data_IF_576650799461
#
_entry.id   IF_576650799461
#
_cell.length_a   1.000
_cell.length_b   1.000
_cell.length_c   1.000
_cell.angle_alpha   90.00
_cell.angle_beta   90.00
_cell.angle_gamma   90.00
#
_symmetry.space_group_name_H-M   'P 1'
#
loop_
_entity.id
_entity.type
_entity.pdbx_description
1 polymer ?
#
# COMPACT_ATOMS: atom_id res chain seq x y z
N UNK A 1 8.02 -22.46 8.42
CA UNK A 1 7.02 -21.80 7.96
C UNK A 1 7.34 -20.59 7.24
N UNK A 2 7.50 -20.92 5.45
CA UNK A 2 7.49 -19.70 4.69
C UNK A 2 6.47 -18.93 4.07
N UNK A 3 6.51 -17.73 4.42
CA UNK A 3 5.68 -16.97 3.51
C UNK A 3 5.82 -17.03 2.10
N UNK A 4 5.43 -16.69 1.20
CA UNK A 4 5.52 -16.42 -0.21
C UNK A 4 6.56 -15.71 -0.27
N UNK A 5 8.02 -15.87 -1.01
CA UNK A 5 8.56 -14.99 -1.31
C UNK A 5 8.29 -13.85 -2.38
N UNK A 6 7.20 -13.87 -2.67
CA UNK A 6 6.50 -12.84 -3.53
C UNK A 6 5.45 -13.33 -4.04
N UNK A 7 4.59 -12.01 -3.98
CA UNK A 7 3.03 -11.82 -4.20
C UNK A 7 2.92 -10.75 -5.58
N UNK A 8 2.01 -11.22 -6.53
CA UNK A 8 1.59 -10.46 -7.54
C UNK A 8 0.61 -10.40 -7.48
N UNK A 9 -0.38 -9.47 -7.84
CA UNK A 9 -1.75 -9.13 -7.84
C UNK A 9 -2.09 -8.15 -9.20
N UNK A 10 -2.72 -8.49 -9.93
CA UNK A 10 -3.09 -8.01 -11.13
C UNK A 10 -4.60 -7.82 -11.45
N UNK A 11 -5.46 -6.66 -11.65
CA UNK A 11 -6.60 -6.46 -11.80
C UNK A 11 -7.57 -5.45 -11.01
N UNK A 12 -8.96 -5.51 -11.36
CA UNK A 12 -9.74 -4.35 -10.69
C UNK A 12 -11.01 -5.36 -9.64
N UNK A 13 -10.87 -4.46 -8.71
CA UNK A 13 -11.98 -5.49 -7.42
C UNK A 13 -12.69 -4.18 -6.72
N UNK A 14 -13.87 -4.87 -6.22
CA UNK A 14 -14.89 -4.11 -5.80
C UNK A 14 -14.43 -3.56 -4.02
N UNK A 15 -13.60 -5.21 -3.54
CA UNK A 15 -12.77 -4.81 -2.49
C UNK A 15 -11.60 -5.76 -2.44
N UNK A 16 -10.54 -5.20 -2.21
CA UNK A 16 -9.07 -6.52 -1.96
C UNK A 16 -8.11 -6.44 -0.65
N UNK A 17 -8.21 -7.37 0.14
CA UNK A 17 -7.93 -7.53 1.84
C UNK A 17 -6.53 -8.76 1.44
N UNK A 18 -5.36 -8.25 1.20
CA UNK A 18 -4.61 -8.80 1.37
C UNK A 18 -3.75 -9.16 2.96
N UNK A 19 -3.15 -9.85 2.71
CA UNK A 19 -3.10 -10.75 5.01
C UNK A 19 -1.51 -11.26 4.67
N UNK A 20 -0.35 -11.02 5.01
CA UNK A 20 0.95 -11.67 5.22
C UNK A 20 1.99 -11.03 5.57
N UNK A 21 3.14 -11.82 5.07
CA UNK A 21 4.54 -11.35 5.06
C UNK A 21 4.86 -12.08 3.38
N UNK A 22 5.86 -11.11 2.79
CA UNK A 22 6.49 -10.94 1.58
C UNK A 22 7.81 -10.73 1.45
N UNK A 23 8.97 -11.21 0.52
CA UNK A 23 9.95 -10.62 0.63
C UNK A 23 9.83 -9.31 -0.52
N UNK A 24 8.58 -9.73 -1.09
CA UNK A 24 8.36 -8.61 -2.80
C UNK A 24 6.47 -8.81 -2.59
N UNK A 25 6.39 -7.70 -2.30
CA UNK A 25 4.62 -7.13 -2.55
C UNK A 25 4.91 -6.49 -3.77
N UNK A 26 3.58 -6.70 -4.51
CA UNK A 26 3.61 -5.90 -6.09
C UNK A 26 1.67 -5.67 -6.25
N UNK A 27 1.21 -5.06 -6.01
CA UNK A 27 -0.39 -5.05 -6.63
C UNK A 27 -0.40 -4.11 -7.89
N UNK A 28 -0.78 -4.21 -8.33
CA UNK A 28 -1.21 -3.61 -9.91
C UNK A 28 -2.87 -3.17 -10.29
N UNK A 29 -3.47 -2.31 -10.33
CA UNK A 29 -4.81 -2.23 -10.65
C UNK A 29 -5.78 -1.44 -10.24
N UNK A 30 -7.16 -1.14 -9.90
CA UNK A 30 -7.91 -0.15 -9.20
C UNK A 30 -8.88 -0.95 -8.41
N UNK A 31 -8.70 -0.69 -6.85
CA UNK A 31 -10.03 -0.89 -6.11
C UNK A 31 -11.17 -0.01 -5.54
N UNK A 32 -12.30 -0.32 -5.38
CA UNK A 32 -13.10 0.73 -4.16
C UNK A 32 -12.36 0.49 -2.97
N UNK A 33 -11.93 0.11 -2.19
CA UNK A 33 -11.27 -0.33 -1.23
C UNK A 33 -10.35 -1.34 -1.06
N UNK A 34 -9.12 -0.93 -0.68
CA UNK A 34 -8.40 -1.97 -0.45
C UNK A 34 -7.93 -1.93 0.83
N UNK A 35 -7.08 -2.93 1.38
CA UNK A 35 -6.94 -3.40 2.67
C UNK A 35 -5.47 -4.20 2.65
N UNK A 36 -4.23 -3.75 2.95
CA UNK A 36 -3.05 -4.79 2.81
C UNK A 36 -2.63 -4.84 4.38
N UNK A 37 -2.33 -5.68 5.10
CA UNK A 37 -2.19 -5.88 6.46
C UNK A 37 -0.99 -6.90 6.18
N UNK A 38 0.36 -6.54 6.82
CA UNK A 38 1.70 -7.09 6.12
C UNK A 38 3.49 -6.60 6.94
N UNK A 39 3.92 -7.33 6.10
CA UNK A 39 5.32 -6.87 6.71
C UNK A 39 6.24 -7.31 5.12
N UNK A 40 6.93 -6.60 4.25
CA UNK A 40 7.32 -6.84 3.11
C UNK A 40 9.02 -6.41 3.06
N UNK A 41 9.90 -7.10 2.63
CA UNK A 41 10.85 -6.01 2.46
C UNK A 41 11.05 -5.34 1.11
N UNK A 42 10.08 -5.42 0.15
CA UNK A 42 9.58 -4.26 -1.21
C UNK A 42 7.95 -4.40 -0.91
N UNK A 43 7.70 -3.18 -0.42
CA UNK A 43 6.15 -3.47 -1.21
C UNK A 43 6.00 -2.12 -2.19
N UNK A 44 4.91 -2.48 -3.57
CA UNK A 44 4.72 -1.72 -4.66
C UNK A 44 3.45 -1.87 -5.00
N UNK A 45 3.05 -0.95 -4.82
CA UNK A 45 1.40 -0.89 -5.24
C UNK A 45 1.02 0.50 -6.72
N UNK A 46 0.83 0.26 -7.59
CA UNK A 46 0.21 0.77 -8.74
C UNK A 46 -0.92 0.98 -9.08
N UNK A 47 -1.81 1.74 -8.53
CA UNK A 47 -3.30 1.62 -8.63
C UNK A 47 -4.21 3.03 -8.52
N UNK A 48 -5.32 3.19 -8.52
CA UNK A 48 -6.37 3.85 -7.67
C UNK A 48 -7.26 3.33 -6.95
N UNK A 49 -7.34 3.97 -5.68
CA UNK A 49 -8.40 3.08 -4.87
C UNK A 49 -9.26 4.26 -4.28
N UNK A 50 -10.57 4.31 -4.02
CA UNK A 50 -11.37 5.39 -3.02
C UNK A 50 -10.98 5.17 -2.00
N UNK A 51 -10.67 3.95 -1.03
CA UNK A 51 -10.51 3.98 0.23
C UNK A 51 -8.94 2.67 -0.07
N UNK A 52 -7.70 3.35 0.44
CA UNK A 52 -6.71 2.58 0.65
C UNK A 52 -6.21 2.38 2.56
N UNK A 53 -6.51 1.58 2.59
CA UNK A 53 -5.83 1.13 4.17
C UNK A 53 -4.71 0.36 4.16
N UNK A 54 -3.69 0.53 4.06
CA UNK A 54 -2.26 -0.09 4.79
C UNK A 54 -1.67 0.11 6.29
N UNK A 55 -1.42 -1.19 6.31
CA UNK A 55 -1.19 -1.30 7.78
C UNK A 55 -0.01 -2.41 7.79
N UNK A 56 1.36 -1.90 7.79
CA UNK A 56 2.47 -2.79 8.08
C UNK A 56 3.70 -2.50 8.17
N UNK A 57 5.17 -2.61 7.53
CA UNK A 57 6.35 -2.21 7.97
C UNK A 57 7.16 -2.72 6.34
N UNK A 58 7.33 -2.64 5.83
CA UNK A 58 8.39 -2.55 4.61
C UNK A 58 9.30 -1.61 4.51
N UNK A 59 10.69 -2.79 4.27
CA UNK A 59 11.95 -1.77 4.25
C UNK A 59 11.99 -0.56 3.08
N UNK A 60 11.41 -0.80 2.08
CA UNK A 60 11.17 -0.68 0.47
C UNK A 60 9.51 -0.11 0.34
N UNK A 61 9.07 1.06 0.71
CA UNK A 61 7.25 1.29 0.10
C UNK A 61 7.68 1.87 -1.24
N UNK A 62 6.61 1.50 -2.23
CA UNK A 62 6.45 2.45 -3.46
C UNK A 62 5.02 2.63 -3.73
N UNK A 63 4.43 3.48 -3.40
CA UNK A 63 3.18 3.71 -3.90
C UNK A 63 2.87 4.95 -5.31
N UNK A 64 2.23 4.36 -5.95
CA UNK A 64 2.19 4.85 -7.26
C UNK A 64 0.99 5.02 -7.73
N UNK A 65 -0.08 6.16 -7.21
CA UNK A 65 -1.63 5.72 -7.60
C UNK A 65 -2.77 7.12 -7.05
N UNK A 66 -3.65 7.54 -7.09
CA UNK A 66 -4.68 8.12 -7.06
C UNK A 66 -5.40 7.09 -5.65
N UNK A 67 -5.59 7.77 -4.30
CA UNK A 67 -6.59 7.57 -3.32
C UNK A 67 -7.49 8.51 -3.00
N UNK A 68 -8.72 8.30 -2.78
CA UNK A 68 -9.34 9.56 -2.31
C UNK A 68 -9.10 9.74 -0.43
N UNK A 69 -9.20 8.36 -0.14
CA UNK A 69 -8.46 8.29 0.95
C UNK A 69 -7.71 7.16 1.28
N UNK A 70 -6.53 7.64 1.69
CA UNK A 70 -5.58 6.93 2.03
C UNK A 70 -4.57 6.73 3.31
N UNK A 71 -4.98 5.20 3.90
CA UNK A 71 -4.86 5.29 5.53
C UNK A 71 -3.48 4.70 5.31
N UNK A 72 -1.97 4.85 5.90
CA UNK A 72 -0.76 4.11 5.70
C UNK A 72 -0.47 4.31 7.48
N UNK A 73 -0.45 2.67 7.90
CA UNK A 73 -0.19 3.05 9.24
C UNK A 73 1.25 1.96 9.31
N UNK A 74 2.60 2.38 9.55
CA UNK A 74 3.96 1.58 9.22
C UNK A 74 4.63 2.36 9.55
N UNK A 75 6.24 1.50 9.63
CA UNK A 75 7.12 2.24 9.09
C UNK A 75 7.64 1.41 7.59
N UNK A 76 8.26 2.57 6.91
CA UNK A 76 9.26 2.05 6.17
C UNK A 76 10.48 2.77 6.13
N UNK A 77 11.75 2.41 6.04
CA UNK A 77 12.77 2.73 6.05
C UNK A 77 13.26 3.52 4.62
N UNK A 78 12.28 3.87 3.45
CA UNK A 78 12.34 3.90 2.53
C UNK A 78 11.10 4.64 2.08
N UNK A 79 10.65 5.39 1.74
CA UNK A 79 9.05 5.49 1.69
C UNK A 79 9.15 6.25 -0.09
N UNK A 80 8.18 6.02 -0.64
CA UNK A 80 7.93 6.37 -2.39
C UNK A 80 6.69 7.05 -2.60
N UNK A 81 5.89 8.06 -2.10
CA UNK A 81 4.50 8.11 -2.25
C UNK A 81 3.78 8.90 -2.87
N UNK A 82 4.12 9.30 -4.12
CA UNK A 82 3.20 9.61 -5.34
C UNK A 82 1.47 9.59 -5.42
N UNK A 83 0.72 10.04 -3.99
CA UNK A 83 -0.66 9.76 -3.94
C UNK A 83 -1.23 11.33 -3.64
N UNK A 84 -2.18 11.44 -4.42
CA UNK A 84 -2.46 13.17 -3.86
C UNK A 84 -3.27 13.84 -2.74
N UNK A 85 -2.96 12.55 -1.86
CA UNK A 85 -3.51 12.74 -0.33
C UNK A 85 -2.86 11.42 0.40
N UNK A 86 -2.45 11.52 1.66
CA UNK A 86 -2.74 10.49 2.92
C UNK A 86 -2.76 10.74 4.00
N UNK A 87 -3.40 10.12 4.57
CA UNK A 87 -4.01 10.23 5.83
C UNK A 87 -3.34 9.55 6.96
N UNK A 88 -2.58 9.66 8.35
CA UNK A 88 -2.35 8.75 9.13
C UNK A 88 -3.88 8.75 10.05
N UNK A 89 -3.75 7.50 11.02
CA UNK A 89 -4.87 6.84 11.87
C UNK A 89 -5.65 8.31 12.88
N UNK A 90 -4.93 9.42 12.88
CA UNK A 90 -5.12 10.41 14.01
C UNK A 90 -6.17 11.45 12.63
N UNK A 91 -6.07 10.84 11.08
CA UNK A 91 -6.40 11.79 10.33
C UNK A 91 -6.05 12.96 9.91
N UNK A 92 -4.80 13.01 10.25
CA UNK A 92 -3.76 14.06 9.84
C UNK A 92 -3.43 13.93 8.50
N UNK A 93 -4.05 14.55 7.62
CA UNK A 93 -3.58 14.45 5.97
C UNK A 93 -2.17 15.14 5.81
N UNK A 94 -1.40 14.53 5.25
CA UNK A 94 -0.03 14.66 4.72
C UNK A 94 0.15 15.03 3.20
N UNK A 95 1.42 15.62 2.83
CA UNK A 95 0.94 16.19 1.20
C UNK A 95 2.01 15.12 0.61
N UNK A 96 1.57 14.94 -0.69
CA UNK A 96 2.66 13.92 -1.29
C UNK A 96 4.05 13.98 -1.15
N UNK A 97 4.81 12.48 -0.38
CA UNK A 97 6.49 13.25 -0.41
C UNK A 97 7.07 12.56 -1.91
N UNK A 98 7.00 13.76 -2.57
CA UNK A 98 7.90 13.28 -3.65
C UNK A 98 9.62 13.56 -3.18
N UNK A 99 10.17 12.22 -3.11
CA UNK A 99 11.34 11.76 -3.23
C UNK A 99 12.49 12.50 -4.36
#
# INVERSE_FOLDING_TARGET
MGGPTRKVQQGSATRDVQTGCATRDVQQGGTTRDVQQGSATRDIEKGSATRDVQQGRATRDIQQGCATRDIVTGSATFDVQTSSAYLDLNGQRYPPRNG
#
